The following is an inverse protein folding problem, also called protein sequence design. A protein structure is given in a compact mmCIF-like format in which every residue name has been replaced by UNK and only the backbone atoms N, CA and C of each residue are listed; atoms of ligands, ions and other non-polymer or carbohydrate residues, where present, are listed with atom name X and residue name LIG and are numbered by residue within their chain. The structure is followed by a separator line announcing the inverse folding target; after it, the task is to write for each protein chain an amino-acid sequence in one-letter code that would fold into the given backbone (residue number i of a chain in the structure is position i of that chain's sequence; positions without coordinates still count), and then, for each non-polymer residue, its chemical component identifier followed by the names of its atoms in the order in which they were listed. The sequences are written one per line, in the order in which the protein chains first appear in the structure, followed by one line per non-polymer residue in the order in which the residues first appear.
data_IF_883599659299
#
_entry.id   IF_883599659299
#
_cell.length_a   1.000
_cell.length_b   1.000
_cell.length_c   1.000
_cell.angle_alpha   90.00
_cell.angle_beta   90.00
_cell.angle_gamma   90.00
#
_symmetry.space_group_name_H-M   'P 1'
#
loop_
_entity.id
_entity.type
_entity.pdbx_description
1 polymer ?
#
# COMPACT_ATOMS: atom_id res chain seq x y z
N UNK A 1 13.48 -12.82 10.23
CA UNK A 1 12.14 -12.09 10.51
C UNK A 1 10.95 -12.56 11.34
N UNK A 2 11.10 -13.31 12.30
CA UNK A 2 9.91 -14.68 12.30
C UNK A 2 8.86 -14.22 13.01
N UNK A 3 9.55 -13.22 14.16
CA UNK A 3 8.12 -12.94 15.61
C UNK A 3 7.79 -12.16 15.38
N UNK A 4 8.44 -10.97 14.81
CA UNK A 4 8.01 -9.33 14.93
C UNK A 4 6.82 -8.94 14.14
N UNK A 5 6.36 -9.54 12.94
CA UNK A 5 5.65 -9.61 12.09
C UNK A 5 4.35 -10.53 12.75
N UNK A 6 4.56 -11.17 13.58
CA UNK A 6 3.63 -12.51 13.23
C UNK A 6 2.62 -11.71 14.38
N UNK A 7 3.07 -10.96 15.50
CA UNK A 7 2.20 -10.24 16.27
C UNK A 7 1.63 -9.01 15.39
N UNK A 8 -0.18 -9.61 15.83
CA UNK A 8 -1.41 -9.05 15.11
C UNK A 8 -1.08 -7.10 15.19
N UNK A 9 -0.55 -6.67 16.47
CA UNK A 9 -0.41 -5.39 16.89
C UNK A 9 0.65 -4.83 16.08
N UNK A 10 1.64 -5.47 16.07
CA UNK A 10 3.07 -4.82 15.43
C UNK A 10 2.59 -4.24 13.65
N UNK A 11 1.82 -5.50 13.16
CA UNK A 11 1.27 -5.55 11.92
C UNK A 11 0.39 -4.33 11.33
N UNK A 12 -0.60 -4.15 12.56
CA UNK A 12 -1.97 -3.34 12.45
C UNK A 12 -1.24 -1.62 12.70
N UNK A 13 0.40 -1.60 13.38
CA UNK A 13 1.21 -0.39 13.56
C UNK A 13 1.37 -0.18 12.20
N UNK A 14 2.62 -0.65 12.43
CA UNK A 14 3.44 -0.86 11.01
C UNK A 14 2.78 -0.45 9.98
N UNK A 15 1.20 -1.10 9.50
CA UNK A 15 0.49 -0.84 8.65
C UNK A 15 0.06 0.18 8.18
N UNK A 16 -0.92 0.87 9.21
CA UNK A 16 -1.55 1.97 9.94
C UNK A 16 0.05 3.42 9.60
N UNK A 17 1.05 2.91 10.18
CA UNK A 17 2.15 4.29 9.79
C UNK A 17 2.24 4.16 8.47
N UNK A 18 2.35 2.92 7.99
CA UNK A 18 2.78 3.38 6.39
C UNK A 18 1.49 4.12 5.34
N UNK A 19 0.57 3.34 5.68
CA UNK A 19 -1.02 3.88 4.84
C UNK A 19 -1.04 5.68 5.27
N UNK A 20 -0.51 6.27 6.40
CA UNK A 20 -0.88 7.60 6.40
C UNK A 20 -0.30 8.92 5.30
N UNK A 21 1.12 8.39 4.68
CA UNK A 21 1.59 9.33 3.98
C UNK A 21 1.12 8.64 2.26
N UNK A 22 -0.21 7.65 2.29
CA UNK A 22 -0.70 7.32 1.12
C UNK A 22 -1.78 7.78 1.21
N UNK A 23 -2.05 8.53 2.35
CA UNK A 23 -3.24 9.86 2.36
C UNK A 23 -3.06 10.79 2.36
N UNK A 24 -1.76 11.84 2.78
CA UNK A 24 -1.12 13.21 2.77
C UNK A 24 -0.87 13.09 1.28
N UNK A 25 0.07 12.30 0.76
CA UNK A 25 1.19 12.58 -0.06
C UNK A 25 0.35 12.97 -1.31
N UNK A 26 -1.24 12.19 -1.56
CA UNK A 26 -1.96 12.63 -2.36
C UNK A 26 -2.19 13.92 -3.06
N UNK A 27 -2.35 14.58 -1.80
CA UNK A 27 -2.90 16.33 -1.57
C UNK A 27 -1.97 16.90 -2.07
N UNK A 28 -0.55 16.41 -2.40
CA UNK A 28 0.92 17.30 -2.71
C UNK A 28 1.20 16.74 -3.91
N UNK A 29 0.10 15.86 -4.76
CA UNK A 29 0.31 15.35 -6.28
C UNK A 29 0.85 14.18 -6.30
N UNK A 30 1.35 13.50 -5.77
CA UNK A 30 1.84 12.24 -5.64
C UNK A 30 1.35 11.04 -6.40
N UNK A 31 0.04 11.29 -6.74
CA UNK A 31 -1.17 9.93 -7.38
C UNK A 31 -0.98 10.08 -9.17
N UNK A 32 -0.38 10.98 -9.63
CA UNK A 32 -0.18 10.75 -11.41
C UNK A 32 1.28 11.42 -11.49
N UNK A 33 2.51 11.11 -10.88
CA UNK A 33 3.75 11.01 -11.66
C UNK A 33 3.79 11.01 -13.20
N UNK A 34 3.20 10.01 -13.82
CA UNK A 34 2.91 9.58 -15.09
C UNK A 34 2.45 10.50 -16.41
N UNK A 35 1.39 11.16 -16.31
CA UNK A 35 0.66 12.24 -17.08
C UNK A 35 1.96 14.01 -16.99
N UNK A 36 2.14 14.29 -15.79
CA UNK A 36 2.90 15.23 -16.05
C UNK A 36 4.53 14.57 -16.68
N UNK A 37 4.96 13.67 -17.33
CA UNK A 37 6.02 12.99 -17.78
C UNK A 37 5.46 12.83 -19.46
N UNK A 38 4.08 12.41 -19.42
CA UNK A 38 3.28 12.00 -20.86
C UNK A 38 3.18 13.38 -21.35
N UNK A 39 2.53 14.55 -20.40
CA UNK A 39 2.27 15.81 -21.37
C UNK A 39 3.69 16.27 -21.92
N UNK A 40 4.59 16.17 -21.21
CA UNK A 40 5.93 17.04 -21.39
C UNK A 40 6.48 16.34 -22.62
N UNK A 41 6.40 15.09 -22.84
CA UNK A 41 6.51 14.40 -23.54
C UNK A 41 5.85 14.87 -25.21
N UNK A 42 4.50 14.49 -24.97
CA UNK A 42 3.42 15.42 -25.77
C UNK A 42 3.50 16.86 -26.73
N UNK A 43 4.44 17.55 -25.74
CA UNK A 43 4.64 18.83 -25.71
C UNK A 43 5.45 18.86 -26.35
N UNK A 44 6.29 18.31 -27.27
CA UNK A 44 7.36 17.83 -27.87
C UNK A 44 8.78 18.62 -27.35
N UNK A 45 8.92 18.83 -26.21
CA UNK A 45 9.90 19.56 -25.11
C UNK A 45 11.31 18.83 -25.20
N UNK A 46 12.12 19.15 -26.15
CA UNK A 46 13.09 18.80 -26.52
C UNK A 46 14.05 18.75 -25.04
N UNK A 47 14.79 17.86 -24.86
CA UNK A 47 15.44 17.59 -23.63
C UNK A 47 14.61 17.36 -22.23
N UNK A 48 13.25 16.69 -22.17
CA UNK A 48 12.49 16.70 -21.15
C UNK A 48 13.43 15.41 -20.41
N UNK A 49 13.57 15.01 -19.34
CA UNK A 49 14.36 13.98 -18.38
C UNK A 49 12.75 13.21 -18.07
N UNK A 50 12.84 11.86 -18.19
CA UNK A 50 11.76 11.32 -17.72
C UNK A 50 10.77 11.61 -16.71
N UNK A 51 11.99 12.07 -15.53
CA UNK A 51 11.58 12.73 -14.55
C UNK A 51 11.20 13.98 -14.58
N UNK A 52 11.23 14.82 -15.33
CA UNK A 52 10.88 16.38 -15.51
C UNK A 52 9.74 16.96 -15.26
N UNK A 53 8.09 15.77 -15.22
CA UNK A 53 7.11 16.25 -14.67
C UNK A 53 6.57 15.43 -13.52
N UNK A 54 7.46 14.82 -12.88
CA UNK A 54 7.52 13.47 -11.76
C UNK A 54 7.58 14.39 -10.18
N UNK A 55 6.16 14.71 -9.49
CA UNK A 55 5.91 15.45 -8.09
C UNK A 55 7.22 14.79 -6.92
N UNK A 56 8.06 15.39 -6.37
CA UNK A 56 9.32 14.54 -5.57
C UNK A 56 8.06 13.83 -4.58
N UNK A 57 7.18 14.08 -3.89
CA UNK A 57 6.22 13.52 -3.16
C UNK A 57 5.91 12.08 -3.26
N UNK A 58 5.80 12.12 -5.16
CA UNK A 58 5.26 10.79 -5.34
C UNK A 58 6.68 9.40 -5.38
N UNK A 59 7.95 9.85 -4.79
CA UNK A 59 8.57 8.42 -3.98
C UNK A 59 8.48 8.19 -2.94
N UNK A 60 8.27 8.80 -1.79
CA UNK A 60 7.58 8.82 -0.81
C UNK A 60 6.06 7.81 -0.63
N UNK A 61 5.96 8.15 -1.53
CA UNK A 61 4.03 7.89 -1.75
C UNK A 61 4.53 6.37 -2.35
N UNK A 62 4.95 6.16 -3.26
CA UNK A 62 5.10 4.78 -4.11
C UNK A 62 5.90 3.89 -3.07
N UNK A 63 7.05 4.22 -2.41
CA UNK A 63 7.54 3.58 -1.47
C UNK A 63 6.58 3.18 -0.08
N UNK A 64 5.76 3.78 0.43
CA UNK A 64 4.86 3.73 1.29
C UNK A 64 3.69 2.41 1.09
N UNK A 65 3.31 2.67 -0.26
CA UNK A 65 2.65 1.45 -1.05
C UNK A 65 3.06 0.23 -1.27
N UNK A 66 4.37 0.26 -1.54
CA UNK A 66 5.51 -0.82 -1.69
C UNK A 66 5.87 -1.59 -0.59
N UNK A 67 5.96 -0.97 1.03
CA UNK A 67 6.05 -1.30 1.90
C UNK A 67 4.65 -2.20 2.39
N UNK A 68 3.53 -1.25 2.56
CA UNK A 68 2.42 -1.73 2.70
C UNK A 68 2.09 -3.55 1.89
N UNK A 69 2.69 -3.42 0.94
CA UNK A 69 2.65 -4.81 0.15
C UNK A 69 3.18 -6.17 0.72
N UNK A 70 4.49 -5.43 0.90
CA UNK A 70 5.76 -6.26 1.62
C UNK A 70 4.98 -6.61 2.63
N UNK A 71 4.65 -5.71 3.91
CA UNK A 71 4.05 -5.80 4.95
C UNK A 71 3.26 -7.37 4.85
N UNK A 72 2.21 -7.02 4.30
CA UNK A 72 1.21 -7.35 4.17
C UNK A 72 1.43 -9.06 3.43
N UNK A 73 2.73 -9.05 2.59
CA UNK A 73 3.07 -10.28 1.89
C UNK A 73 3.71 -11.62 3.10
N UNK A 74 4.33 -10.40 3.68
CA UNK A 74 4.87 -11.50 4.87
C UNK A 74 3.92 -11.81 5.91
N UNK A 75 2.78 -10.55 5.94
CA UNK A 75 2.04 -11.58 7.02
C UNK A 75 1.07 -12.32 6.74
N UNK A 76 0.83 -12.81 4.97
CA UNK A 76 -0.36 -13.96 4.58
C UNK A 76 0.75 -15.09 4.26
N UNK A 77 2.10 -14.70 4.43
CA UNK A 77 2.94 -15.94 4.32
C UNK A 77 3.23 -16.90 5.70
N UNK A 78 2.86 -15.93 6.93
CA UNK A 78 3.00 -16.32 8.08
C UNK A 78 1.42 -16.91 8.54
N UNK A 79 0.47 -16.48 7.88
CA UNK A 79 -1.32 -16.81 8.28
C UNK A 79 -1.40 -17.83 7.82
N UNK A 80 -0.68 -18.30 6.60
CA UNK A 80 -1.42 -19.13 5.47
C UNK A 80 -2.37 -18.39 4.33
N UNK A 81 -2.35 -17.34 4.22
CA UNK A 81 -3.28 -16.19 3.25
C UNK A 81 -2.36 -15.64 2.66
N UNK A 82 -1.19 -16.04 1.51
CA UNK A 82 -0.14 -15.06 0.94
C UNK A 82 -1.41 -14.12 -0.23
N UNK A 83 -2.08 -14.52 -0.42
CA UNK A 83 -3.65 -13.40 -1.66
C UNK A 83 -3.93 -12.28 -0.52
N UNK A 84 -3.81 -12.22 1.03
CA UNK A 84 -4.03 -11.02 1.42
C UNK A 84 -3.10 -10.00 0.87
N UNK A 85 -2.10 -10.12 -0.19
CA UNK A 85 -1.48 -9.18 -0.71
C UNK A 85 -2.45 -8.37 -2.02
N UNK A 86 -3.07 -9.02 -2.52
CA UNK A 86 -4.08 -8.59 -3.59
C UNK A 86 -4.98 -7.03 -2.88
N UNK A 87 -5.19 -6.89 -1.77
CA UNK A 87 -5.41 -5.28 -1.41
C UNK A 87 -4.55 -4.29 -1.71
N UNK A 88 -3.44 -4.44 -1.01
CA UNK A 88 -2.24 -3.55 -1.15
C UNK A 88 -2.10 -2.74 -2.29
N UNK A 89 -2.24 -4.12 -3.22
CA UNK A 89 -1.61 -4.39 -5.05
C UNK A 89 -2.78 -3.46 -5.47
N UNK A 90 -4.54 -3.43 -5.42
CA UNK A 90 -5.92 -3.14 -5.61
C UNK A 90 -5.49 -1.34 -5.21
N UNK A 91 -5.08 -1.46 -4.11
CA UNK A 91 -5.04 -0.29 -3.70
C UNK A 91 -3.84 1.20 -3.82
N UNK A 92 -2.88 0.41 -4.68
CA UNK A 92 -1.79 0.87 -5.29
C UNK A 92 -2.02 1.15 -6.50
N UNK A 93 -2.71 0.34 -7.51
CA UNK A 93 -3.68 0.16 -8.59
C UNK A 93 -4.54 1.64 -8.41
N UNK A 94 -5.31 1.97 -8.04
CA UNK A 94 -6.18 2.82 -7.41
C UNK A 94 -5.42 4.08 -7.26
N UNK A 95 -4.32 4.46 -6.33
CA UNK A 95 -4.05 5.30 -6.07
C UNK A 95 -3.13 6.26 -7.04
N UNK A 96 -2.28 5.37 -7.96
CA UNK A 96 -1.46 5.87 -8.82
C UNK A 96 -1.96 5.83 -10.19
N UNK A 97 -3.11 5.27 -10.75
CA UNK A 97 -3.98 5.21 -12.20
C UNK A 97 -4.89 6.45 -11.89
N UNK A 98 -3.89 7.43 -13.04
CA UNK A 98 -4.87 8.52 -13.33
C UNK A 98 -6.47 8.26 -13.51
N UNK A 99 -7.05 9.23 -13.58
CA UNK A 99 -8.51 9.10 -12.83
C UNK A 99 -9.30 7.90 -11.93
N UNK A 100 -8.69 6.69 -11.58
CA UNK A 100 -8.88 6.02 -10.32
C UNK A 100 -9.05 6.63 -9.47
N UNK A 101 -7.27 7.23 -9.04
CA UNK A 101 -6.96 8.29 -7.84
C UNK A 101 -8.06 8.97 -7.47
N UNK A 102 -9.06 9.69 -8.38
CA UNK A 102 -9.89 10.84 -8.40
C UNK A 102 -10.87 10.11 -6.80
N UNK A 103 -11.39 8.85 -6.66
CA UNK A 103 -12.11 8.19 -5.79
C UNK A 103 -11.22 7.09 -4.74
N UNK A 104 -11.18 8.29 -3.20
CA UNK A 104 -10.03 7.98 -2.49
C UNK A 104 -10.73 6.72 -1.31
N UNK A 105 -12.38 6.66 -1.77
CA UNK A 105 -12.85 5.33 -1.16
C UNK A 105 -12.19 4.27 -1.51
N UNK A 106 -12.02 3.64 -2.41
CA UNK A 106 -11.47 2.14 -3.09
C UNK A 106 -10.25 2.05 -1.67
N UNK A 107 -8.99 2.86 -2.17
CA UNK A 107 -8.19 2.17 -1.59
C UNK A 107 -7.87 2.42 -0.21
N UNK A 108 -9.13 3.12 0.34
CA UNK A 108 -9.55 3.11 2.03
C UNK A 108 -10.25 2.18 2.43
N UNK A 109 -10.98 1.31 1.60
CA UNK A 109 -11.64 0.06 1.77
C UNK A 109 -10.66 -1.64 1.52
N UNK A 110 -9.65 -1.07 0.50
CA UNK A 110 -8.91 -2.26 0.42
C UNK A 110 -7.69 -2.37 1.12
N UNK A 111 -7.84 -1.16 2.15
CA UNK A 111 -5.86 -0.97 3.33
C UNK A 111 -7.07 -2.02 4.57
N UNK A 112 -8.17 -1.29 4.40
CA UNK A 112 -9.22 -2.10 5.93
C UNK A 112 -9.43 -3.68 5.45
N UNK A 113 -9.47 -3.79 4.91
CA UNK A 113 -9.75 -5.37 4.47
C UNK A 113 -8.13 -5.81 4.17
N UNK A 114 -7.13 -5.49 3.93
CA UNK A 114 -5.85 -5.78 4.31
C UNK A 114 -5.46 -5.94 5.95
N UNK A 115 -5.78 -5.26 6.47
CA UNK A 115 -5.57 -5.07 8.25
C UNK A 115 -6.58 -5.90 9.00
N UNK A 116 -8.05 -5.89 8.15
CA UNK A 116 -9.25 -6.59 9.08
C UNK A 116 -8.82 -8.38 8.67
N UNK A 117 -8.65 -8.70 7.96
CA UNK A 117 -8.05 -9.84 7.01
C UNK A 117 -6.63 -10.34 7.81
N UNK A 118 -5.39 -9.38 7.67
CA UNK A 118 -4.55 -9.70 8.30
C UNK A 118 -4.42 -10.18 9.47
N UNK A 119 -5.56 -9.41 10.43
CA UNK A 119 -5.63 -10.17 11.82
C UNK A 119 -6.03 -11.09 12.33
N UNK A 120 -7.69 -11.15 11.30
CA UNK A 120 -8.36 -12.35 11.72
C UNK A 120 -7.84 -13.63 11.37
N UNK A 121 -7.08 -13.67 10.15
CA UNK A 121 -6.48 -14.39 9.20
C UNK A 121 -5.43 -15.65 10.59
N UNK A 122 -4.78 -14.74 11.00
CA UNK A 122 -3.99 -14.93 12.36
C UNK A 122 -4.35 -16.00 13.35
N UNK A 123 -5.70 -15.58 13.96
CA UNK A 123 -5.73 -16.05 14.75
C UNK A 123 -6.18 -17.98 14.61
N UNK A 124 -7.01 -18.02 13.43
CA UNK A 124 -7.30 -19.08 13.12
C UNK A 124 -6.33 -20.00 12.85
N UNK A 125 -4.94 -19.44 12.99
CA UNK A 125 -4.03 -20.61 12.50
C UNK A 125 -2.85 -21.44 13.83
N UNK A 126 -3.44 -19.93 14.87
CA UNK A 126 -2.85 -20.79 16.49
C UNK A 126 -3.92 -22.18 16.80
N UNK A 127 -2.98 -23.18 17.39
CA UNK A 127 -3.76 -24.42 17.81
C UNK A 127 -4.31 -23.55 18.65
N UNK A 128 -6.21 -24.28 18.80
CA UNK A 128 -6.60 -23.74 19.97
C UNK A 128 -6.40 -24.31 21.65
N UNK A 129 -5.08 -24.98 21.51
CA UNK A 129 -4.40 -25.04 23.27
C UNK A 129 -3.80 -24.01 23.67
N UNK A 130 -4.65 -22.86 24.24
CA UNK A 130 -4.26 -22.41 25.59
C UNK A 130 -5.06 -21.41 25.49
N UNK A 131 -6.43 -21.93 25.58
CA UNK A 131 -7.33 -20.99 26.81
C UNK A 131 -8.03 -21.90 28.03
N UNK A 132 -7.05 -21.92 28.38
CA UNK A 132 -7.76 -22.82 30.06
C UNK A 132 -6.15 -21.80 30.26
N UNK A 133 -6.70 -20.64 31.73
CA UNK A 133 -6.12 -20.65 32.91
C UNK A 133 -7.11 -19.31 33.54
#
# INVERSE_FOLDING_TARGET
MNKVLGNPVVFVVLYVLFMLPTYYLPYLGSNSAVIGSVGQLAAGVANASPLAGVNPAFWPHLGSLFVLIVVTWFRGALAGKTWLVIFPILATVFDLAPGLSAIPLVPTVMHLLAIILGVVGAQATLPAAKQST
#
